data_IF_361629026352
#
_entry.id   IF_361629026352
#
_cell.length_a   1.000
_cell.length_b   1.000
_cell.length_c   1.000
_cell.angle_alpha   90.00
_cell.angle_beta   90.00
_cell.angle_gamma   90.00
#
_symmetry.space_group_name_H-M   'P 1'
#
loop_
_entity.id
_entity.type
_entity.pdbx_description
1 polymer ?
#
# COMPACT_ATOMS: atom_id res chain seq x y z
N UNK A 1 30.54 6.16 13.50
CA UNK A 1 28.67 6.09 13.33
C UNK A 1 28.96 5.91 12.07
N UNK A 2 27.64 5.19 11.30
CA UNK A 2 27.14 4.39 10.55
C UNK A 2 25.62 5.32 10.37
N UNK A 3 25.67 5.69 8.60
CA UNK A 3 25.43 6.84 7.77
C UNK A 3 23.86 6.45 7.91
N UNK A 4 23.07 6.38 9.24
CA UNK A 4 21.56 6.30 9.64
C UNK A 4 20.80 7.31 10.00
N UNK A 5 21.87 8.15 11.01
CA UNK A 5 21.20 8.84 11.84
C UNK A 5 20.29 8.56 13.18
N UNK A 6 19.38 7.09 13.27
CA UNK A 6 18.82 6.30 14.17
C UNK A 6 20.22 5.80 14.86
N UNK A 7 20.02 6.60 16.11
CA UNK A 7 21.08 6.16 17.27
C UNK A 7 21.13 4.58 16.74
N UNK A 8 22.32 4.34 16.64
CA UNK A 8 22.50 2.37 17.13
C UNK A 8 21.69 2.70 18.12
N UNK A 9 20.65 1.69 18.14
CA UNK A 9 20.43 1.50 20.19
C UNK A 9 20.83 0.32 20.10
N UNK A 10 21.87 0.49 20.72
CA UNK A 10 22.81 -0.99 20.92
C UNK A 10 22.22 -1.77 21.72
N UNK A 11 21.84 -2.81 21.06
CA UNK A 11 21.23 -3.84 21.61
C UNK A 11 22.11 -4.68 22.49
N UNK A 12 22.11 -4.94 23.79
CA UNK A 12 23.51 -5.86 24.15
C UNK A 12 23.16 -7.25 24.02
N UNK A 13 24.41 -8.09 23.69
CA UNK A 13 23.86 -9.21 23.54
C UNK A 13 22.95 -9.84 24.99
N UNK A 14 22.90 -10.04 25.89
CA UNK A 14 22.45 -10.50 26.97
C UNK A 14 21.04 -10.05 26.97
N UNK A 15 20.88 -8.53 26.35
CA UNK A 15 19.69 -7.96 25.98
C UNK A 15 19.03 -8.80 24.87
N UNK A 16 19.49 -8.80 23.90
CA UNK A 16 19.10 -9.75 22.65
C UNK A 16 18.59 -11.57 22.60
N UNK A 17 19.60 -12.01 23.83
CA UNK A 17 19.20 -13.48 24.22
C UNK A 17 18.07 -13.13 25.07
N UNK A 18 17.62 -12.57 26.48
CA UNK A 18 16.98 -12.67 27.50
C UNK A 18 15.16 -12.21 26.36
N UNK A 19 15.25 -11.19 25.56
CA UNK A 19 14.55 -10.95 24.69
C UNK A 19 13.85 -12.02 24.20
N UNK A 20 14.85 -13.07 23.37
CA UNK A 20 14.31 -14.26 22.82
C UNK A 20 13.67 -15.37 23.56
N UNK A 21 14.38 -15.21 24.38
CA UNK A 21 13.94 -16.34 25.68
C UNK A 21 12.60 -16.08 26.18
N UNK A 22 12.18 -14.81 26.84
CA UNK A 22 10.91 -14.80 26.77
C UNK A 22 9.89 -14.55 26.05
N UNK A 23 10.31 -14.50 24.39
CA UNK A 23 9.30 -14.76 23.43
C UNK A 23 9.43 -16.22 23.06
N UNK A 24 10.44 -16.96 23.37
CA UNK A 24 10.15 -18.30 23.13
C UNK A 24 9.21 -19.00 24.22
N UNK A 25 9.42 -18.90 25.39
CA UNK A 25 8.42 -18.68 26.76
C UNK A 25 7.22 -18.87 26.24
N UNK A 26 7.03 -17.87 25.62
CA UNK A 26 5.37 -16.50 25.30
C UNK A 26 5.07 -17.43 23.94
N UNK A 27 5.60 -18.68 24.02
CA UNK A 27 4.89 -19.48 22.14
C UNK A 27 4.59 -18.47 21.37
N UNK A 28 5.41 -17.59 21.22
CA UNK A 28 4.93 -16.82 19.71
C UNK A 28 4.59 -17.20 18.81
N UNK A 29 4.62 -18.31 18.24
CA UNK A 29 4.02 -19.04 16.94
C UNK A 29 2.70 -19.32 17.02
N UNK A 30 2.14 -19.37 17.94
CA UNK A 30 0.63 -19.70 18.45
C UNK A 30 -0.02 -18.14 17.53
N UNK A 31 0.86 -16.74 18.01
CA UNK A 31 0.04 -15.70 17.50
C UNK A 31 0.93 -15.00 16.54
N UNK A 32 1.37 -15.74 15.64
CA UNK A 32 1.51 -15.75 13.97
C UNK A 32 0.68 -15.83 13.26
N UNK A 33 0.07 -17.37 13.96
CA UNK A 33 -1.55 -17.84 12.87
C UNK A 33 -2.54 -16.87 13.01
N UNK A 34 -2.37 -15.67 14.25
CA UNK A 34 -4.02 -15.70 14.17
C UNK A 34 -3.74 -14.00 14.69
N UNK A 35 -4.31 -12.97 14.00
CA UNK A 35 -4.72 -11.37 14.10
C UNK A 35 -3.65 -10.92 15.00
N UNK A 36 -3.37 -9.63 14.30
CA UNK A 36 -2.72 -8.46 14.69
C UNK A 36 -2.95 -8.01 16.13
N UNK A 37 -4.00 -8.38 16.83
CA UNK A 37 -4.13 -7.75 18.63
C UNK A 37 -3.48 -9.17 19.38
N UNK A 38 -3.27 -9.88 19.03
CA UNK A 38 -3.02 -10.86 20.16
C UNK A 38 -1.35 -10.42 20.22
N UNK A 39 -0.10 -10.24 19.17
CA UNK A 39 1.11 -9.84 19.32
C UNK A 39 1.24 -8.41 20.47
N UNK A 40 -0.03 -7.47 19.94
CA UNK A 40 0.30 -6.22 20.69
C UNK A 40 0.03 -6.65 22.30
N UNK A 41 -0.65 -7.65 22.98
CA UNK A 41 -0.76 -7.90 24.39
C UNK A 41 0.92 -8.99 24.52
N UNK A 42 1.10 -9.83 23.60
CA UNK A 42 2.67 -10.46 23.85
C UNK A 42 3.61 -9.22 24.29
N UNK A 43 3.89 -8.26 23.38
CA UNK A 43 5.04 -7.49 23.18
C UNK A 43 4.79 -6.73 24.26
N UNK A 44 3.77 -6.35 25.23
CA UNK A 44 3.31 -5.24 26.38
C UNK A 44 3.84 -6.52 27.64
N UNK A 45 3.75 -8.07 27.51
CA UNK A 45 4.36 -8.91 28.32
C UNK A 45 5.67 -9.05 28.32
N UNK A 46 6.34 -8.98 27.27
CA UNK A 46 7.62 -8.49 26.62
C UNK A 46 8.37 -7.34 27.45
N UNK A 47 7.84 -6.84 27.25
CA UNK A 47 8.24 -5.34 27.67
C UNK A 47 8.18 -5.11 29.28
N UNK A 48 7.16 -5.57 30.01
CA UNK A 48 7.28 -6.04 31.59
C UNK A 48 8.63 -6.82 32.34
N UNK A 49 8.62 -7.84 31.52
CA UNK A 49 9.14 -8.66 31.83
C UNK A 49 11.25 -8.09 31.38
N UNK A 50 11.52 -7.62 30.41
CA UNK A 50 12.46 -7.16 29.88
C UNK A 50 12.74 -5.72 31.20
N UNK A 51 11.90 -4.81 31.49
CA UNK A 51 11.97 -3.79 32.27
C UNK A 51 12.38 -4.35 33.73
N UNK A 52 11.71 -5.66 33.93
CA UNK A 52 12.07 -5.75 35.52
C UNK A 52 13.26 -6.59 35.85
N UNK A 53 14.35 -6.84 34.55
CA UNK A 53 14.79 -7.19 34.24
C UNK A 53 16.29 -5.84 34.37
N UNK A 54 16.09 -4.95 34.18
CA UNK A 54 16.68 -3.67 33.89
C UNK A 54 16.32 -3.13 32.78
N UNK A 55 16.13 -3.56 31.72
CA UNK A 55 16.37 -2.97 30.03
C UNK A 55 15.07 -2.44 29.81
N UNK A 56 14.91 -0.91 29.95
CA UNK A 56 13.86 -0.03 29.76
C UNK A 56 13.71 -0.10 27.85
N UNK A 57 12.86 -0.58 27.15
CA UNK A 57 12.84 -0.87 25.85
C UNK A 57 11.16 -0.77 25.91
N UNK A 58 10.62 0.14 24.65
CA UNK A 58 9.41 0.45 24.18
C UNK A 58 8.36 -0.68 23.52
N UNK A 59 7.55 -0.95 23.55
CA UNK A 59 6.68 -2.46 23.16
C UNK A 59 6.86 -2.31 21.26
N UNK A 60 7.61 -0.89 21.14
CA UNK A 60 7.48 -0.75 19.49
C UNK A 60 9.18 -0.90 19.32
N UNK A 61 10.27 -0.83 19.99
CA UNK A 61 11.02 -1.07 20.74
C UNK A 61 11.05 -2.48 20.27
N UNK A 62 10.56 -2.95 21.08
CA UNK A 62 11.11 -4.93 21.28
C UNK A 62 10.07 -5.13 20.04
N UNK A 63 9.39 -4.60 18.73
CA UNK A 63 8.48 -5.63 17.86
C UNK A 63 9.32 -5.36 16.89
N UNK A 64 10.18 -4.19 16.91
CA UNK A 64 11.02 -3.69 15.67
C UNK A 64 11.96 -4.68 15.98
N UNK A 65 13.00 -4.73 16.92
CA UNK A 65 13.86 -5.50 16.96
C UNK A 65 13.67 -7.46 16.25
N UNK A 66 12.24 -7.78 16.76
CA UNK A 66 11.99 -8.94 16.64
C UNK A 66 11.77 -8.84 15.07
N UNK A 67 11.34 -7.78 14.79
CA UNK A 67 11.45 -8.10 12.90
C UNK A 67 12.72 -8.06 12.11
N UNK A 68 13.30 -7.46 13.00
CA UNK A 68 14.94 -7.45 12.61
C UNK A 68 15.60 -9.05 12.31
N UNK A 69 15.36 -9.26 14.15
CA UNK A 69 15.44 -11.19 14.26
C UNK A 69 15.40 -12.02 12.99
N UNK A 70 13.82 -11.60 13.02
CA UNK A 70 13.13 -12.52 12.14
C UNK A 70 13.55 -12.66 10.70
N UNK A 71 13.64 -11.16 9.89
CA UNK A 71 14.58 -11.02 8.55
C UNK A 71 15.59 -11.64 8.38
N UNK A 72 16.35 -11.24 9.47
CA UNK A 72 17.72 -12.09 9.49
C UNK A 72 17.90 -13.65 9.66
N UNK A 73 17.13 -14.12 10.43
CA UNK A 73 16.57 -15.55 10.41
C UNK A 73 16.18 -16.13 8.73
N UNK A 74 15.05 -15.26 7.75
CA UNK A 74 14.79 -15.63 6.55
C UNK A 74 16.12 -15.91 5.79
N UNK A 75 16.59 -14.63 6.03
CA UNK A 75 17.81 -14.28 4.83
C UNK A 75 18.75 -15.82 4.88
N UNK A 76 19.14 -16.41 6.20
CA UNK A 76 20.16 -17.59 6.39
C UNK A 76 19.39 -18.52 5.89
N UNK A 77 18.02 -19.08 5.84
CA UNK A 77 17.20 -19.94 5.61
C UNK A 77 17.06 -20.47 4.35
N UNK A 78 17.03 -18.71 3.52
CA UNK A 78 17.15 -19.13 1.95
C UNK A 78 18.06 -19.43 1.09
N UNK A 79 18.95 -19.85 1.90
CA UNK A 79 20.49 -20.35 1.07
C UNK A 79 20.73 -21.62 1.53
N UNK A 80 20.10 -22.69 0.85
CA UNK A 80 20.85 -24.11 0.92
C UNK A 80 21.27 -24.28 -0.32
N UNK A 81 22.89 -23.80 -0.42
CA UNK A 81 23.50 -24.80 -1.39
C UNK A 81 24.47 -23.49 -2.06
N UNK A 82 24.52 -22.16 -1.76
CA UNK A 82 25.53 -21.38 -1.95
C UNK A 82 27.06 -21.27 -1.07
N UNK A 83 28.12 -20.85 -1.22
CA UNK A 83 29.41 -20.72 -0.27
C UNK A 83 28.87 -19.50 0.37
N UNK A 84 29.02 -20.00 1.96
CA UNK A 84 28.86 -19.30 2.78
C UNK A 84 27.46 -18.02 2.57
N UNK A 85 26.52 -18.24 3.89
CA UNK A 85 25.61 -17.33 3.97
C UNK A 85 26.29 -16.10 4.12
N UNK A 86 25.91 -14.83 3.41
CA UNK A 86 26.05 -13.10 3.85
C UNK A 86 25.94 -13.11 5.46
N UNK A 87 26.96 -12.52 6.08
CA UNK A 87 26.59 -12.29 7.57
C UNK A 87 25.65 -11.30 7.80
N UNK A 88 25.02 -11.90 8.41
CA UNK A 88 23.52 -10.97 8.94
C UNK A 88 23.78 -9.98 9.79
N UNK A 89 23.75 -8.74 9.40
CA UNK A 89 24.16 -7.54 9.67
C UNK A 89 24.11 -7.10 11.45
N UNK A 90 23.37 -8.39 11.93
CA UNK A 90 23.66 -8.59 13.70
C UNK A 90 24.44 -8.99 14.05
N UNK A 91 25.34 -8.31 14.57
CA UNK A 91 26.53 -8.51 15.70
C UNK A 91 25.96 -9.65 16.54
N UNK A 92 26.78 -11.07 16.49
CA UNK A 92 26.23 -12.20 17.64
C UNK A 92 25.70 -12.81 16.60
N UNK A 93 25.03 -12.69 15.24
CA UNK A 93 23.38 -13.56 15.31
C UNK A 93 23.74 -15.49 15.22
N UNK A 94 25.06 -15.97 15.38
CA UNK A 94 25.16 -17.25 15.25
C UNK A 94 24.72 -17.78 17.00
N UNK A 95 24.60 -16.46 17.92
CA UNK A 95 24.07 -17.47 19.08
C UNK A 95 22.61 -17.16 19.45
N UNK A 96 22.12 -16.34 18.72
CA UNK A 96 20.35 -16.26 18.29
C UNK A 96 19.79 -17.55 17.85
N UNK A 97 20.81 -18.19 16.42
CA UNK A 97 20.34 -18.75 15.56
C UNK A 97 19.43 -20.12 15.77
N UNK A 98 20.20 -20.45 16.69
CA UNK A 98 18.78 -21.77 17.62
C UNK A 98 18.20 -21.48 17.93
N UNK A 99 18.09 -20.39 19.43
CA UNK A 99 16.54 -20.19 19.88
C UNK A 99 16.00 -19.43 18.97
N UNK A 100 16.26 -18.49 17.81
CA UNK A 100 15.48 -18.50 16.83
C UNK A 100 14.81 -19.50 16.01
N UNK A 101 15.98 -20.68 15.62
CA UNK A 101 15.00 -21.73 14.92
C UNK A 101 14.03 -22.25 16.13
N UNK A 102 14.19 -22.67 17.55
CA UNK A 102 13.07 -23.32 18.41
C UNK A 102 11.57 -22.35 18.10
N UNK A 103 11.86 -21.07 17.78
CA UNK A 103 10.94 -20.13 18.06
C UNK A 103 9.99 -20.56 17.35
N UNK A 104 11.06 -20.53 15.84
CA UNK A 104 10.12 -20.26 14.40
C UNK A 104 9.52 -22.03 14.19
N UNK A 105 10.29 -22.95 14.69
CA UNK A 105 10.20 -24.43 14.02
C UNK A 105 9.38 -25.63 15.37
N UNK A 106 8.87 -24.95 16.51
CA UNK A 106 8.00 -25.27 17.40
C UNK A 106 7.47 -25.95 16.87
N UNK A 107 7.15 -26.99 16.81
CA UNK A 107 5.90 -28.27 16.86
C UNK A 107 5.62 -29.14 17.78
N UNK A 108 4.41 -29.24 18.44
CA UNK A 108 4.05 -30.60 19.39
C UNK A 108 3.53 -31.67 19.12
N UNK A 109 3.66 -32.95 19.26
CA UNK A 109 2.92 -34.03 18.60
C UNK A 109 1.29 -34.20 18.61
N UNK A 110 0.70 -34.49 17.50
CA UNK A 110 -0.58 -35.17 17.23
C UNK A 110 -0.15 -36.53 17.85
N UNK A 111 -1.08 -37.09 18.60
CA UNK A 111 -1.32 -38.58 19.72
C UNK A 111 -2.04 -38.86 18.96
N UNK A 112 -1.50 -40.38 18.25
CA UNK A 112 -2.18 -41.53 17.95
C UNK A 112 -3.07 -41.39 16.76
N UNK A 113 -3.23 -42.35 15.23
CA UNK A 113 -2.84 -43.73 15.41
C UNK A 113 -3.06 -44.01 14.06
N UNK A 114 -1.60 -44.63 13.75
CA UNK A 114 -1.89 -45.05 12.23
C UNK A 114 -3.50 -46.52 11.96
N UNK A 115 -4.30 -46.18 10.64
CA UNK A 115 -4.48 -47.37 10.04
C UNK A 115 -4.20 -47.31 8.32
N UNK A 116 -3.54 -47.96 7.92
CA UNK A 116 -3.05 -48.01 6.64
C UNK A 116 -4.30 -49.43 6.42
N UNK A 117 -4.66 -48.67 5.09
CA UNK A 117 -5.37 -49.72 4.13
C UNK A 117 -5.22 -49.61 2.62
N UNK A 118 -4.65 -49.82 1.77
CA UNK A 118 -4.51 -50.16 0.75
C UNK A 118 -6.17 -49.86 -0.20
N UNK A 119 -6.27 -49.38 -1.01
CA UNK A 119 -6.39 -49.79 -2.42
C UNK A 119 -6.26 -49.13 -3.88
N UNK A 120 -6.32 -49.62 -5.07
CA UNK A 120 -5.95 -49.48 -5.96
C UNK A 120 -6.69 -48.81 -7.25
N UNK A 121 -6.36 -48.63 -8.60
CA UNK A 121 -6.83 -48.23 -9.58
C UNK A 121 -7.57 -46.96 -10.19
N UNK A 122 -7.81 -45.88 -11.17
CA UNK A 122 -6.97 -46.52 -12.34
C UNK A 122 -6.74 -44.77 -13.10
N UNK A 123 -5.74 -44.18 -13.49
CA UNK A 123 -6.10 -44.57 -15.14
C UNK A 123 -6.86 -43.28 -16.03
N UNK A 124 -6.24 -42.57 -16.54
CA UNK A 124 -6.99 -41.94 -17.76
C UNK A 124 -5.80 -39.79 -17.39
N UNK A 125 -4.97 -40.09 -18.52
CA UNK A 125 -4.61 -39.40 -20.09
C UNK A 125 -5.04 -37.64 -19.85
N UNK A 126 -4.18 -37.50 -20.15
CA UNK A 126 -3.85 -36.16 -19.95
C UNK A 126 -3.72 -35.72 -21.78
N UNK A 127 -4.47 -34.40 -21.72
CA UNK A 127 -4.71 -33.72 -22.83
C UNK A 127 -4.64 -32.11 -22.89
N UNK A 128 -2.84 -31.75 -23.33
CA UNK A 128 -2.39 -30.77 -23.67
C UNK A 128 -3.42 -29.78 -24.44
N UNK A 129 -4.36 -29.18 -24.10
CA UNK A 129 -4.82 -28.09 -25.10
C UNK A 129 -3.83 -26.66 -25.11
N UNK A 130 -2.62 -26.81 -25.32
CA UNK A 130 -1.76 -25.56 -25.74
C UNK A 130 -2.74 -24.50 -26.48
N UNK A 131 -3.32 -23.65 -25.52
CA UNK A 131 -3.69 -22.29 -25.61
C UNK A 131 -2.69 -21.27 -25.72
N UNK A 132 -2.09 -20.62 -26.51
CA UNK A 132 -1.48 -19.04 -26.88
C UNK A 132 -1.84 -18.44 -25.22
N UNK A 133 -1.30 -18.59 -24.22
CA UNK A 133 -1.69 -17.22 -23.55
C UNK A 133 -1.02 -15.95 -23.55
N UNK A 134 -1.05 -15.13 -23.82
CA UNK A 134 -0.81 -13.53 -24.15
C UNK A 134 0.22 -13.38 -22.83
N UNK A 135 1.18 -12.96 -23.15
CA UNK A 135 2.47 -13.29 -22.07
C UNK A 135 1.28 -12.30 -20.93
N UNK A 136 1.25 -13.03 -19.43
CA UNK A 136 1.21 -12.20 -18.27
C UNK A 136 2.15 -11.16 -17.58
N UNK A 137 2.23 -9.99 -17.60
CA UNK A 137 3.59 -9.14 -17.48
C UNK A 137 3.88 -9.90 -16.47
N UNK A 138 5.20 -10.65 -16.30
CA UNK A 138 5.85 -11.08 -15.17
C UNK A 138 5.89 -9.87 -14.82
N UNK A 139 5.88 -9.66 -13.05
CA UNK A 139 6.77 -8.23 -12.39
C UNK A 139 8.12 -8.20 -13.10
N UNK A 140 8.77 -7.39 -13.71
CA UNK A 140 9.86 -7.30 -14.48
C UNK A 140 10.78 -7.23 -13.08
N UNK A 141 12.11 -8.19 -13.22
CA UNK A 141 13.14 -8.24 -12.01
C UNK A 141 13.93 -6.97 -12.39
N UNK A 142 13.82 -5.83 -12.87
CA UNK A 142 14.16 -4.30 -12.81
C UNK A 142 14.01 -3.90 -11.32
N UNK A 143 14.39 -4.90 -10.01
CA UNK A 143 14.88 -4.79 -9.46
C UNK A 143 16.02 -3.19 -9.91
N UNK A 144 16.35 -3.49 -11.38
CA UNK A 144 17.02 -2.25 -11.65
C UNK A 144 16.21 -1.01 -11.84
N UNK A 145 15.26 -0.99 -12.09
CA UNK A 145 14.32 0.29 -11.38
C UNK A 145 14.09 1.16 -10.50
N UNK A 146 14.49 0.22 -8.85
CA UNK A 146 14.68 0.92 -7.91
C UNK A 146 15.80 1.30 -7.31
N UNK A 147 16.94 0.37 -8.05
CA UNK A 147 17.95 1.30 -7.95
C UNK A 147 18.31 2.76 -8.58
N UNK A 148 17.64 3.19 -9.81
CA UNK A 148 17.21 4.23 -10.69
C UNK A 148 16.74 5.51 -9.92
N UNK A 149 15.40 4.63 -8.92
CA UNK A 149 14.47 5.16 -8.10
C UNK A 149 15.44 5.94 -6.98
N UNK A 150 17.03 5.62 -6.32
CA UNK A 150 17.62 5.82 -5.36
C UNK A 150 18.68 6.53 -6.32
N UNK A 151 18.65 7.38 -7.13
CA UNK A 151 19.55 8.21 -7.42
C UNK A 151 19.29 9.68 -7.26
N UNK A 152 17.84 9.69 -6.62
CA UNK A 152 17.95 11.12 -6.15
C UNK A 152 18.18 11.20 -4.53
N UNK A 153 19.11 11.92 -4.22
CA UNK A 153 19.96 12.77 -3.05
C UNK A 153 18.79 12.75 -1.81
N UNK A 154 19.13 11.40 -0.86
CA UNK A 154 18.48 11.53 -0.05
C UNK A 154 18.09 12.97 0.90
N UNK A 155 19.17 13.73 0.86
CA UNK A 155 19.30 15.16 1.52
C UNK A 155 18.39 16.27 0.92
N UNK A 156 18.12 15.70 -0.84
CA UNK A 156 16.91 16.83 -1.17
C UNK A 156 15.45 16.45 -0.64
N UNK A 157 14.85 15.12 -0.84
CA UNK A 157 14.07 14.76 -0.13
C UNK A 157 13.28 15.90 1.50
N UNK A 158 14.18 15.96 2.51
CA UNK A 158 14.20 16.14 3.64
C UNK A 158 14.54 17.59 4.26
N UNK A 159 14.60 18.41 2.46
CA UNK A 159 14.39 20.18 2.21
C UNK A 159 13.40 20.15 1.55
N UNK A 160 12.71 19.33 0.83
CA UNK A 160 11.64 19.79 -0.25
C UNK A 160 10.53 20.01 0.67
N UNK A 161 9.78 21.42 0.52
CA UNK A 161 8.48 22.34 0.95
C UNK A 161 7.14 21.89 0.27
N UNK A 162 6.30 20.96 0.65
CA UNK A 162 5.22 20.16 -0.23
C UNK A 162 3.66 21.25 0.47
N UNK A 163 2.95 21.55 -0.50
CA UNK A 163 1.80 22.63 0.27
C UNK A 163 0.63 21.51 -0.05
N UNK A 164 -0.62 21.77 0.40
CA UNK A 164 -1.73 21.20 0.29
C UNK A 164 -3.16 22.49 0.17
N UNK A 165 -3.19 22.65 -0.90
CA UNK A 165 -4.41 23.25 -1.08
C UNK A 165 -5.99 22.48 -0.48
N UNK A 166 -6.30 22.69 0.63
CA UNK A 166 -7.55 21.71 0.60
C UNK A 166 -7.21 20.71 1.58
N UNK A 167 -7.74 20.71 2.78
CA UNK A 167 -7.74 19.49 4.04
C UNK A 167 -8.45 18.23 3.95
N UNK A 168 -8.97 17.62 2.62
CA UNK A 168 -9.83 16.44 2.52
C UNK A 168 -9.56 15.28 2.81
N UNK A 169 -9.67 14.04 2.53
CA UNK A 169 -9.80 12.65 3.06
C UNK A 169 -8.13 12.33 2.27
N UNK A 170 -8.50 13.16 1.00
CA UNK A 170 -7.09 12.42 -0.42
C UNK A 170 -6.24 13.62 0.10
N UNK A 171 -6.08 14.30 0.43
CA UNK A 171 -4.93 15.06 0.88
C UNK A 171 -4.37 14.09 2.19
N UNK A 172 -5.01 14.31 3.30
CA UNK A 172 -4.98 13.12 4.37
C UNK A 172 -4.13 12.19 4.04
N UNK A 173 -5.02 11.27 3.06
CA UNK A 173 -4.16 10.24 2.74
C UNK A 173 -2.34 10.06 2.40
N UNK A 174 -2.85 11.14 1.60
CA UNK A 174 -1.13 11.05 0.59
C UNK A 174 -0.34 11.99 1.60
N UNK A 175 -0.56 13.00 2.97
CA UNK A 175 0.30 13.37 3.57
C UNK A 175 0.67 12.20 4.44
N UNK A 176 -0.37 11.30 5.22
CA UNK A 176 0.00 10.11 5.48
C UNK A 176 1.48 8.95 5.11
N UNK A 177 1.11 9.65 3.41
CA UNK A 177 2.16 8.12 3.02
C UNK A 177 3.44 9.46 3.07
N UNK A 178 3.58 10.61 2.27
CA UNK A 178 4.58 11.44 1.93
C UNK A 178 5.22 11.58 3.69
N UNK A 179 4.45 11.44 4.76
CA UNK A 179 5.43 11.38 6.14
C UNK A 179 5.83 10.10 6.44
N UNK A 180 5.77 8.78 6.16
CA UNK A 180 6.03 7.60 6.17
C UNK A 180 7.46 7.11 5.34
N UNK A 181 7.87 8.43 4.94
CA UNK A 181 9.23 8.39 3.83
C UNK A 181 10.15 9.61 4.58
N UNK A 182 10.88 10.18 3.71
CA UNK A 182 12.00 10.94 4.38
C UNK A 182 11.66 12.29 4.30
N UNK A 183 10.16 12.39 4.16
CA UNK A 183 9.82 14.46 4.63
C UNK A 183 9.61 14.56 6.10
N UNK A 184 9.93 15.42 6.56
CA UNK A 184 9.53 15.84 7.86
C UNK A 184 8.38 16.68 8.29
N UNK A 185 7.40 16.28 9.30
CA UNK A 185 6.22 17.02 8.93
C UNK A 185 6.28 18.41 9.21
N UNK A 186 7.34 19.56 9.62
CA UNK A 186 7.61 20.88 9.51
C UNK A 186 8.23 21.69 7.71
N UNK A 187 7.79 20.57 6.73
CA UNK A 187 8.05 20.50 5.55
C UNK A 187 6.87 20.67 4.88
N UNK A 188 5.72 20.43 5.34
CA UNK A 188 4.63 19.89 5.09
C UNK A 188 3.49 21.60 5.28
N UNK A 189 3.15 22.07 4.82
CA UNK A 189 1.78 22.86 4.82
C UNK A 189 0.43 22.15 4.45
N UNK A 190 -0.27 22.62 5.32
CA UNK A 190 -1.83 22.82 4.22
C UNK A 190 -3.06 23.64 4.53
N UNK A 191 -3.11 23.59 3.92
CA UNK A 191 -4.91 24.97 4.03
C UNK A 191 -5.67 24.36 3.71
N UNK A 192 -7.41 25.28 4.68
CA UNK A 192 -8.83 25.00 4.38
C UNK A 192 -9.08 26.31 4.87
N UNK A 193 -10.27 26.35 4.35
CA UNK A 193 -11.28 27.62 5.29
C UNK A 193 -11.70 27.51 6.45
N UNK A 194 -11.76 26.02 6.71
CA UNK A 194 -12.19 26.07 8.21
C UNK A 194 -11.00 24.95 9.08
N UNK A 195 -11.48 25.41 10.26
CA UNK A 195 -10.23 24.32 11.22
C UNK A 195 -10.79 22.88 11.00
N UNK A 196 -12.07 22.42 11.13
CA UNK A 196 -13.04 21.20 11.29
C UNK A 196 -11.98 20.55 10.58
N UNK A 197 -11.27 20.29 9.78
CA UNK A 197 -10.43 19.12 9.31
C UNK A 197 -8.63 19.33 9.16
N UNK A 198 -8.06 20.14 9.74
CA UNK A 198 -7.10 21.20 9.61
C UNK A 198 -6.52 20.22 11.33
N UNK A 199 -7.24 19.94 12.04
CA UNK A 199 -6.91 19.31 13.35
C UNK A 199 -6.11 18.12 13.05
N UNK A 200 -6.63 17.11 12.44
CA UNK A 200 -5.84 16.29 12.00
C UNK A 200 -4.34 16.52 11.80
N UNK A 201 -4.21 17.72 11.17
CA UNK A 201 -3.37 17.57 10.55
C UNK A 201 -2.55 18.22 11.47
N UNK A 202 -2.43 18.84 11.95
CA UNK A 202 -1.84 19.61 13.17
C UNK A 202 -1.37 18.43 14.12
N UNK A 203 -2.47 17.23 14.25
CA UNK A 203 -2.00 16.05 15.26
C UNK A 203 -1.32 15.12 14.06
N UNK A 204 -0.46 15.67 13.23
CA UNK A 204 1.04 14.74 12.22
C UNK A 204 1.81 16.00 12.18
N UNK A 205 1.55 16.87 13.29
CA UNK A 205 2.86 17.93 13.47
C UNK A 205 2.93 19.07 11.87
N UNK A 206 2.54 18.35 11.26
CA UNK A 206 2.13 19.25 9.72
C UNK A 206 1.62 20.72 10.31
N UNK A 207 2.24 21.96 9.64
CA UNK A 207 1.78 23.51 9.58
C UNK A 207 0.40 23.78 8.64
N UNK A 208 -0.51 24.12 9.41
CA UNK A 208 -2.12 24.64 8.72
C UNK A 208 -1.89 25.96 8.73
N UNK A 209 -2.71 26.38 7.95
CA UNK A 209 -2.95 28.03 7.46
C UNK A 209 -4.43 27.33 7.03
N UNK A 210 -5.09 29.08 6.63
CA UNK A 210 -5.98 29.62 6.26
C UNK A 210 -5.94 30.22 4.70
N UNK A 211 -4.82 30.36 4.56
CA UNK A 211 -4.32 31.43 2.96
C UNK A 211 -3.99 30.05 2.13
N UNK A 212 -4.02 30.03 0.72
CA UNK A 212 -3.53 29.21 -0.32
C UNK A 212 -2.39 29.78 -0.74
N UNK A 213 -2.43 31.14 -0.62
CA UNK A 213 -0.95 31.80 -1.72
C UNK A 213 -0.13 31.64 -0.55
N UNK A 214 0.15 31.31 1.42
CA UNK A 214 0.96 30.81 1.98
C UNK A 214 1.58 29.59 1.60
N UNK A 215 0.42 28.80 1.43
CA UNK A 215 0.93 27.01 0.82
C UNK A 215 2.03 27.31 -0.27
N UNK A 216 1.47 28.20 -1.42
CA UNK A 216 2.08 28.34 -2.85
C UNK A 216 3.56 28.92 -2.41
N UNK A 217 3.78 30.18 -1.91
CA UNK A 217 5.06 30.64 -1.45
C UNK A 217 5.69 30.01 -0.52
N UNK A 218 5.39 28.88 0.08
CA UNK A 218 6.02 28.31 1.28
C UNK A 218 6.47 26.76 0.48
N UNK A 219 6.00 26.28 -0.47
CA UNK A 219 6.11 25.29 -1.13
C UNK A 219 6.90 25.08 -2.68
N UNK A 220 7.72 23.86 -2.71
CA UNK A 220 8.04 23.78 -4.20
C UNK A 220 6.95 22.36 -4.95
N UNK A 221 6.27 21.73 -4.13
CA UNK A 221 5.53 20.79 -4.74
C UNK A 221 3.86 21.29 -4.29
N UNK A 222 2.83 21.40 -4.86
CA UNK A 222 1.49 21.71 -4.18
C UNK A 222 0.60 20.82 -4.76
N UNK A 223 -0.10 20.64 -3.79
CA UNK A 223 -1.36 19.33 -4.47
C UNK A 223 -2.32 20.16 -4.33
N UNK A 224 -3.05 20.26 -5.72
CA UNK A 224 -4.63 20.75 -5.25
C UNK A 224 -5.46 19.98 -5.04
N UNK A 225 -6.30 19.93 -3.73
CA UNK A 225 -6.76 18.73 -3.14
C UNK A 225 -8.21 19.45 -3.06
N UNK A 226 -8.76 20.38 -3.42
CA UNK A 226 -10.32 20.91 -2.75
C UNK A 226 -11.21 20.00 -4.30
N UNK A 227 -12.60 20.19 -3.92
CA UNK A 227 -13.68 19.59 -5.05
C UNK A 227 -13.02 20.14 -6.04
N UNK A 228 -13.97 19.57 -7.27
CA UNK A 228 -13.14 20.12 -8.51
C UNK A 228 -14.00 21.30 -9.49
N UNK A 229 -15.41 21.64 -8.81
CA UNK A 229 -16.07 22.62 -9.20
C UNK A 229 -15.32 24.15 -8.19
N UNK A 230 -14.36 23.50 -7.28
CA UNK A 230 -13.88 24.67 -6.69
C UNK A 230 -12.17 25.17 -7.33
N UNK A 231 -11.63 24.14 -8.38
CA UNK A 231 -10.51 24.17 -8.81
C UNK A 231 -10.16 25.55 -10.01
N UNK A 232 -11.04 25.83 -10.10
CA UNK A 232 -10.72 27.22 -11.03
C UNK A 232 -10.60 28.02 -10.12
N UNK A 233 -11.62 28.66 -9.00
CA UNK A 233 -11.33 29.79 -8.40
C UNK A 233 -10.08 29.55 -7.40
N UNK A 234 -9.85 27.98 -7.28
CA UNK A 234 -8.18 27.94 -6.31
C UNK A 234 -7.12 28.67 -7.16
N UNK A 235 -7.15 27.91 -8.58
CA UNK A 235 -6.17 28.32 -9.56
C UNK A 235 -6.27 29.88 -10.00
N UNK A 236 -7.30 30.77 -10.03
CA UNK A 236 -7.30 31.88 -10.40
C UNK A 236 -6.31 32.89 -8.78
N UNK A 237 -6.88 32.51 -7.66
CA UNK A 237 -6.27 32.61 -6.46
C UNK A 237 -4.78 32.76 -6.82
N UNK A 238 -4.30 31.60 -6.89
CA UNK A 238 -3.06 31.20 -6.62
C UNK A 238 -1.85 31.78 -7.63
N UNK A 239 -2.32 31.99 -9.21
CA UNK A 239 -1.99 32.30 -10.25
C UNK A 239 -0.82 33.02 -10.31
N UNK A 240 -0.90 34.26 -9.65
CA UNK A 240 0.09 35.10 -9.83
C UNK A 240 1.62 34.73 -8.77
N UNK A 241 1.14 33.96 -7.99
CA UNK A 241 2.17 33.59 -6.91
C UNK A 241 2.92 32.32 -7.38
N UNK A 242 2.16 31.67 -8.60
CA UNK A 242 2.82 30.71 -9.25
C UNK A 242 4.08 30.97 -9.74
N UNK A 243 5.38 30.15 -10.10
CA UNK A 243 6.56 30.42 -10.90
C UNK A 243 7.12 28.63 -11.13
N UNK A 244 8.10 28.98 -12.10
CA UNK A 244 8.87 27.88 -12.62
C UNK A 244 9.56 27.07 -11.73
N UNK A 245 9.59 27.25 -10.31
CA UNK A 245 9.96 26.36 -9.26
C UNK A 245 9.01 25.84 -8.63
N UNK A 246 7.74 25.65 -9.08
CA UNK A 246 6.58 25.06 -8.67
C UNK A 246 5.86 23.60 -9.17
N UNK A 247 5.86 22.77 -9.01
CA UNK A 247 5.00 21.61 -9.37
C UNK A 247 3.48 21.67 -8.50
N UNK A 248 2.89 22.03 -9.51
CA UNK A 248 1.11 21.62 -9.35
C UNK A 248 0.47 20.99 -9.54
N UNK A 249 -0.11 20.24 -8.37
CA UNK A 249 -0.47 18.44 -8.94
C UNK A 249 -1.95 18.93 -8.51
N UNK A 250 -2.81 18.04 -9.18
CA UNK A 250 -4.00 18.56 -9.41
C UNK A 250 -4.51 16.82 -8.65
N UNK A 251 -5.42 16.89 -7.47
CA UNK A 251 -6.21 15.20 -7.33
C UNK A 251 -7.72 15.59 -7.73
N UNK A 252 -7.82 16.50 -8.54
CA UNK A 252 -9.63 16.82 -8.47
C UNK A 252 -9.61 15.85 -9.85
N UNK A 253 -11.04 15.01 -9.64
CA UNK A 253 -11.72 14.40 -10.87
C UNK A 253 -12.55 15.19 -11.87
N UNK A 254 -12.16 14.98 -13.20
CA UNK A 254 -12.78 15.64 -14.43
C UNK A 254 -11.31 17.07 -14.83
N UNK A 255 -10.87 17.57 -13.89
CA UNK A 255 -9.88 18.85 -14.16
C UNK A 255 -8.82 17.84 -14.96
N UNK A 256 -8.85 18.86 -16.29
CA UNK A 256 -7.83 17.98 -17.24
C UNK A 256 -6.85 19.13 -17.01
N UNK A 257 -5.42 18.41 -17.62
CA UNK A 257 -4.26 19.32 -18.04
C UNK A 257 -4.39 20.36 -18.64
N UNK A 258 -4.89 20.57 -19.68
CA UNK A 258 -5.29 21.29 -20.36
C UNK A 258 -6.06 22.67 -19.41
N UNK A 259 -7.16 22.48 -18.52
CA UNK A 259 -7.66 23.03 -17.73
C UNK A 259 -6.63 23.83 -16.72
N UNK A 260 -5.58 23.14 -16.52
CA UNK A 260 -4.52 23.17 -14.87
C UNK A 260 -3.55 24.66 -16.06
N UNK A 261 -3.49 24.39 -17.10
CA UNK A 261 -2.00 24.90 -18.32
C UNK A 261 -3.20 26.46 -18.52
N UNK A 262 -4.30 26.29 -18.78
CA UNK A 262 -5.02 27.51 -19.08
C UNK A 262 -5.57 28.57 -17.95
N UNK A 263 -5.67 28.32 -16.99
CA UNK A 263 -5.78 28.80 -15.85
C UNK A 263 -4.08 29.29 -14.65
N UNK A 264 -3.41 28.24 -15.28
CA UNK A 264 -1.46 28.91 -14.57
C UNK A 264 -0.97 30.00 -15.78
N UNK A 265 -0.22 30.60 -14.79
CA UNK A 265 1.24 31.53 -16.12
C UNK A 265 1.39 30.34 -16.83
N UNK A 266 1.68 30.97 -18.28
CA UNK A 266 2.50 30.21 -19.25
C UNK A 266 3.74 29.98 -18.74
N UNK A 267 3.89 28.29 -19.27
CA UNK A 267 4.86 27.35 -19.00
C UNK A 267 4.77 26.81 -17.48
N UNK A 268 3.86 26.86 -16.77
CA UNK A 268 3.76 26.41 -15.34
C UNK A 268 3.33 24.67 -15.71
N UNK A 269 4.59 23.98 -14.37
CA UNK A 269 4.81 22.74 -14.39
C UNK A 269 3.35 22.01 -13.67
N UNK A 270 2.65 21.58 -14.16
CA UNK A 270 1.64 20.67 -13.99
C UNK A 270 1.63 19.21 -14.43
N UNK A 271 0.92 18.72 -13.17
CA UNK A 271 0.68 17.88 -13.56
C UNK A 271 -1.07 16.94 -12.59
N UNK A 272 -1.24 16.00 -13.33
CA UNK A 272 -2.88 15.65 -13.56
C UNK A 272 -2.77 14.13 -11.92
N UNK A 273 -3.04 14.16 -11.40
CA UNK A 273 -2.78 12.80 -10.18
C UNK A 273 -4.02 12.36 -9.80
N UNK A 274 -4.60 11.32 -9.73
CA UNK A 274 -5.74 10.11 -9.37
C UNK A 274 -5.25 9.61 -8.78
N UNK A 275 -5.70 9.75 -7.21
CA UNK A 275 -5.46 8.31 -6.38
C UNK A 275 -6.59 7.81 -6.06
N UNK A 276 -6.62 6.92 -5.07
CA UNK A 276 -7.92 6.17 -4.61
C UNK A 276 -8.06 6.16 -2.73
N UNK A 277 -8.93 6.12 -2.85
CA UNK A 277 -9.32 5.48 -1.40
C UNK A 277 -8.34 4.77 -0.25
N UNK A 278 -7.61 3.71 -0.74
CA UNK A 278 -6.86 3.02 0.31
C UNK A 278 -5.37 4.23 0.39
N UNK A 279 -5.03 5.15 -0.36
CA UNK A 279 -4.30 5.62 0.19
C UNK A 279 -4.23 6.14 1.38
N UNK A 280 -5.42 6.05 2.21
CA UNK A 280 -5.79 6.40 3.68
C UNK A 280 -4.88 5.19 4.76
N UNK A 281 -4.64 4.41 3.97
CA UNK A 281 -4.42 3.18 4.82
C UNK A 281 -2.78 2.62 4.05
N UNK A 282 -1.93 3.41 2.99
CA UNK A 282 -1.22 3.50 2.55
C UNK A 282 -1.15 1.73 1.26
N UNK A 283 -2.14 1.97 0.88
CA UNK A 283 -2.66 0.53 -0.07
C UNK A 283 -2.87 1.21 -1.62
N UNK A 284 -2.85 2.49 -1.64
CA UNK A 284 -3.58 3.17 -3.21
C UNK A 284 -2.71 2.50 -4.27
N UNK A 285 -3.60 2.94 -5.21
CA UNK A 285 -3.50 2.77 -6.48
C UNK A 285 -3.56 4.35 -7.07
N UNK A 286 -2.09 4.91 -7.57
CA UNK A 286 -2.04 6.08 -7.95
C UNK A 286 -1.77 6.36 -9.36
N UNK A 287 -2.24 6.98 -10.18
CA UNK A 287 -1.62 7.19 -11.70
C UNK A 287 -1.47 8.67 -11.66
N UNK A 288 -0.77 9.12 -12.51
CA UNK A 288 -0.44 10.59 -12.88
C UNK A 288 0.25 10.40 -14.69
N UNK A 289 -0.39 12.10 -14.70
CA UNK A 289 0.07 12.39 -16.40
C UNK A 289 0.67 13.66 -15.92
N UNK A 290 1.40 14.32 -16.88
CA UNK A 290 2.28 15.02 -16.84
C UNK A 290 1.83 16.12 -17.87
N UNK A 291 1.76 17.42 -17.79
CA UNK A 291 1.24 18.36 -18.70
C UNK A 291 2.64 19.30 -19.44
N UNK A 292 2.59 19.58 -20.28
CA UNK A 292 3.37 19.82 -21.25
C UNK A 292 4.92 20.30 -20.68
N UNK A 293 4.68 21.21 -19.63
CA UNK A 293 5.84 21.75 -19.09
C UNK A 293 6.70 21.01 -18.20
N UNK A 294 6.27 19.95 -17.91
CA UNK A 294 6.65 18.91 -16.88
C UNK A 294 7.46 18.18 -17.03
N UNK A 295 8.83 17.99 -16.45
CA UNK A 295 9.87 16.72 -17.12
C UNK A 295 9.90 15.96 -16.60
N UNK A 296 10.82 14.60 -16.86
CA UNK A 296 10.84 13.27 -16.56
C UNK A 296 11.29 13.64 -14.94
N UNK A 297 11.96 14.52 -14.82
CA UNK A 297 12.74 14.50 -13.23
C UNK A 297 11.22 14.85 -12.11
N UNK A 298 10.80 15.57 -12.87
CA UNK A 298 9.34 16.30 -11.70
C UNK A 298 8.57 14.83 -11.98
N UNK A 299 8.04 13.89 -12.46
CA UNK A 299 7.52 12.82 -12.73
C UNK A 299 8.13 11.94 -11.98
N UNK A 300 9.45 11.45 -11.85
CA UNK A 300 10.20 11.16 -11.09
C UNK A 300 10.08 11.21 -9.38
N UNK A 301 10.14 12.66 -9.35
CA UNK A 301 10.46 13.12 -7.54
C UNK A 301 9.00 12.86 -7.23
N UNK A 302 7.72 12.89 -8.32
CA UNK A 302 6.35 12.60 -7.28
C UNK A 302 6.16 11.59 -7.08
N UNK A 303 6.56 10.64 -8.00
CA UNK A 303 6.74 9.04 -8.23
C UNK A 303 7.57 8.87 -6.90
N UNK A 304 8.85 9.29 -6.53
CA UNK A 304 9.51 9.27 -5.37
C UNK A 304 8.71 9.97 -3.68
N UNK A 305 7.84 11.00 -3.79
CA UNK A 305 7.05 11.23 -2.87
C UNK A 305 6.32 10.45 -2.75
N UNK A 306 5.28 9.75 -3.51
CA UNK A 306 4.13 9.30 -3.56
C UNK A 306 4.43 7.19 -3.50
N UNK A 307 5.72 6.89 -3.44
CA UNK A 307 5.40 5.58 -3.18
C UNK A 307 5.44 4.91 -1.85
N UNK A 308 4.95 5.70 -0.81
CA UNK A 308 4.67 5.02 0.17
C UNK A 308 2.89 4.86 0.45
N UNK A 309 2.43 5.57 -0.51
CA UNK A 309 0.99 6.11 -0.60
C UNK A 309 0.13 4.77 -1.09
N UNK A 310 1.10 4.01 -2.00
CA UNK A 310 0.69 2.69 -2.66
C UNK A 310 1.50 2.51 -4.13
N UNK A 311 0.96 1.50 -4.97
CA UNK A 311 1.01 1.59 -6.37
C UNK A 311 1.22 2.89 -7.16
N UNK A 312 2.08 3.83 -7.19
CA UNK A 312 2.49 4.95 -7.67
C UNK A 312 2.59 4.85 -9.49
N UNK A 313 1.56 5.12 -10.57
CA UNK A 313 2.16 5.00 -12.59
C UNK A 313 2.00 6.23 -12.96
N UNK A 314 2.92 6.16 -14.03
CA UNK A 314 2.54 7.72 -14.72
C UNK A 314 2.18 7.11 -16.33
N UNK A 315 1.39 7.68 -16.58
CA UNK A 315 0.72 7.55 -18.07
C UNK A 315 -0.07 8.18 -19.06
N UNK A 316 -0.80 8.34 -20.06
CA UNK A 316 -0.73 8.90 -20.65
C UNK A 316 -2.29 9.67 -19.77
N UNK A 317 -3.00 10.97 -20.39
CA UNK A 317 -3.76 11.38 -19.29
C UNK A 317 -5.33 10.65 -19.95
N UNK A 318 -5.08 10.14 -21.10
CA UNK A 318 -6.51 9.36 -21.31
C UNK A 318 -6.80 8.21 -20.44
N UNK A 319 -5.52 7.93 -19.86
CA UNK A 319 -6.05 6.75 -18.92
C UNK A 319 -6.18 6.90 -17.27
N UNK A 320 -6.09 8.38 -17.10
CA UNK A 320 -6.61 8.85 -15.88
C UNK A 320 -7.94 8.42 -15.55
N UNK A 321 -8.76 8.54 -16.58
CA UNK A 321 -10.59 8.60 -16.96
C UNK A 321 -10.72 6.95 -16.63
N UNK A 322 -9.77 5.90 -17.33
CA UNK A 322 -10.15 4.94 -16.96
C UNK A 322 -9.53 4.32 -15.54
N UNK A 323 -8.18 4.70 -15.14
CA UNK A 323 -8.00 4.73 -13.82
C UNK A 323 -8.98 4.95 -13.39
N UNK A 324 -9.87 6.39 -12.84
CA UNK A 324 -10.60 6.27 -12.22
C UNK A 324 -12.11 5.68 -12.05
N UNK A 325 -12.34 4.80 -13.27
CA UNK A 325 -13.53 3.80 -13.42
C UNK A 325 -13.22 2.28 -12.72
N UNK A 326 -11.80 1.96 -12.97
CA UNK A 326 -10.82 0.71 -12.41
C UNK A 326 -10.93 1.01 -10.95
N UNK A 327 -9.82 2.07 -10.42
CA UNK A 327 -9.17 1.72 -9.18
C UNK A 327 -10.15 2.76 -8.16
N UNK A 328 -10.07 4.28 -9.04
CA UNK A 328 -10.89 4.86 -7.87
C UNK A 328 -12.91 4.55 -7.60
N UNK A 329 -13.46 3.70 -8.61
CA UNK A 329 -14.76 2.96 -8.27
C UNK A 329 -14.88 1.53 -8.28
N UNK A 330 -13.33 1.08 -8.35
CA UNK A 330 -13.14 -0.54 -7.99
C UNK A 330 -13.40 -0.41 -6.25
N UNK A 331 -13.26 0.31 -5.96
CA UNK A 331 -13.01 0.17 -4.25
C UNK A 331 -14.32 -0.42 -3.92
N UNK A 332 -15.18 0.62 -4.31
CA UNK A 332 -16.91 0.40 -3.52
C UNK A 332 -17.29 -1.31 -4.37
N UNK A 333 -16.73 -1.72 -5.66
CA UNK A 333 -16.84 -2.60 -6.39
C UNK A 333 -16.29 -4.36 -5.15
N UNK A 334 -15.08 -3.82 -4.55
CA UNK A 334 -14.81 -4.58 -3.83
C UNK A 334 -15.70 -4.79 -2.64
N UNK A 335 -16.40 -3.80 -1.90
CA UNK A 335 -17.12 -3.57 -1.04
C UNK A 335 -18.38 -4.73 -1.03
N UNK A 336 -18.82 -4.20 -2.22
CA UNK A 336 -19.94 -4.80 -2.71
C UNK A 336 -19.93 -6.53 -2.72
N UNK A 337 -18.55 -6.74 -3.58
CA UNK A 337 -18.57 -8.22 -3.46
C UNK A 337 -17.91 -8.97 -2.22
N UNK A 338 -17.39 -8.16 -0.89
CA UNK A 338 -16.87 -8.54 0.30
C UNK A 338 -18.33 -8.53 1.22
N UNK A 339 -19.20 -7.96 1.02
CA UNK A 339 -20.55 -7.86 2.01
C UNK A 339 -21.47 -9.06 0.79
N UNK A 340 -21.49 -9.41 -0.46
CA UNK A 340 -22.44 -10.61 -0.87
C UNK A 340 -21.54 -11.90 -0.37
N UNK A 341 -20.53 -11.65 -0.24
CA UNK A 341 -19.78 -13.07 0.38
C UNK A 341 -19.99 -13.26 1.66
N UNK A 342 -20.33 -12.56 2.79
CA UNK A 342 -20.83 -12.32 3.89
C UNK A 342 -22.19 -12.63 4.11
N UNK A 343 -23.29 -12.23 3.51
CA UNK A 343 -24.14 -12.65 3.32
C UNK A 343 -24.94 -14.05 2.79
N UNK A 344 -23.68 -14.39 1.96
CA UNK A 344 -24.05 -15.55 1.67
C UNK A 344 -23.55 -16.90 2.73
N UNK A 345 -22.82 -16.48 3.84
CA UNK A 345 -22.32 -17.08 4.62
C UNK A 345 -23.29 -17.20 5.60
N UNK A 346 -24.09 -15.76 5.53
CA UNK A 346 -25.03 -15.94 6.97
C UNK A 346 -26.22 -16.95 6.73
N UNK A 347 -26.21 -17.22 5.04
CA UNK A 347 -27.29 -17.92 4.22
C UNK A 347 -27.31 -19.56 5.06
N UNK A 348 -25.62 -19.29 4.96
CA UNK A 348 -25.75 -20.96 5.35
C UNK A 348 -25.07 -20.95 6.81
N UNK A 349 -25.75 -19.97 7.83
CA UNK A 349 -26.27 -20.29 9.25
C UNK A 349 -24.92 -19.49 9.97
N UNK A 350 -24.00 -19.11 9.25
CA UNK A 350 -22.94 -18.03 10.16
C UNK A 350 -23.58 -16.75 10.77
N UNK A 351 -23.13 -16.20 11.78
CA UNK A 351 -23.50 -15.35 12.57
C UNK A 351 -22.46 -14.06 11.97
N UNK A 352 -23.76 -13.01 11.60
CA UNK A 352 -23.22 -11.62 10.74
C UNK A 352 -21.87 -11.20 11.03
N UNK A 353 -21.75 -10.95 11.57
CA UNK A 353 -20.13 -10.00 12.50
C UNK A 353 -19.06 -11.16 12.42
N UNK A 354 -18.98 -12.50 12.54
CA UNK A 354 -18.28 -13.58 12.03
C UNK A 354 -17.75 -13.60 10.64
N UNK A 355 -19.25 -13.34 9.69
CA UNK A 355 -19.38 -13.49 8.28
C UNK A 355 -18.41 -12.16 7.59
N UNK A 356 -18.88 -11.05 7.79
CA UNK A 356 -18.49 -10.20 7.69
C UNK A 356 -16.49 -9.67 7.76
N UNK A 357 -16.12 -10.15 9.11
CA UNK A 357 -14.74 -10.36 9.24
C UNK A 357 -14.09 -11.24 8.22
N UNK A 358 -14.79 -12.39 8.33
CA UNK A 358 -14.02 -13.61 7.70
C UNK A 358 -13.97 -13.11 5.86
N UNK A 359 -15.06 -12.38 5.30
CA UNK A 359 -15.33 -12.19 3.95
C UNK A 359 -13.60 -10.52 3.83
N UNK A 360 -13.78 -9.86 4.63
CA UNK A 360 -12.94 -8.92 4.96
C UNK A 360 -11.46 -9.45 4.82
N UNK A 361 -10.90 -10.38 5.54
CA UNK A 361 -10.15 -10.93 5.60
C UNK A 361 -9.72 -11.69 4.34
N UNK A 362 -10.77 -12.21 4.05
CA UNK A 362 -10.32 -13.00 2.48
C UNK A 362 -10.23 -12.22 1.59
N UNK A 363 -10.76 -11.21 1.17
CA UNK A 363 -10.52 -10.12 -0.16
C UNK A 363 -9.10 -9.27 0.10
N UNK A 364 -8.67 -9.88 1.39
CA UNK A 364 -6.93 -8.56 1.69
C UNK A 364 -6.45 -9.73 1.27
N UNK A 365 -6.56 -10.72 2.32
CA UNK A 365 -5.48 -11.88 1.52
C UNK A 365 -5.14 -12.06 0.12
N UNK A 366 -6.40 -12.44 -0.49
CA UNK A 366 -5.80 -12.66 -2.01
C UNK A 366 -5.63 -11.42 -2.92
N UNK A 367 -5.94 -10.32 -2.35
CA UNK A 367 -5.09 -9.24 -2.96
C UNK A 367 -4.06 -9.15 -3.10
N UNK A 368 -3.60 -9.25 -1.81
CA UNK A 368 -1.97 -9.38 -1.05
C UNK A 368 -1.44 -10.45 -2.34
N UNK A 369 -1.71 -11.81 -2.27
CA UNK A 369 -1.55 -12.43 -3.07
C UNK A 369 -1.03 -12.48 -4.64
N UNK A 370 -2.08 -12.24 -4.88
CA UNK A 370 -2.36 -11.46 -6.47
C UNK A 370 -1.27 -10.06 -6.33
N UNK A 371 -1.13 -9.53 -5.52
CA UNK A 371 0.00 -8.30 -6.22
C UNK A 371 1.59 -8.84 -5.95
N UNK A 372 1.66 -9.43 -5.03
CA UNK A 372 3.34 -9.31 -4.55
C UNK A 372 3.61 -10.81 -4.79
N UNK A 373 2.88 -12.07 -5.61
CA UNK A 373 3.21 -12.99 -6.16
C UNK A 373 3.70 -12.52 -7.48
N UNK A 374 2.89 -11.49 -8.13
CA UNK A 374 2.92 -11.00 -9.72
C UNK A 374 2.30 -12.34 -10.58
N UNK A 375 1.73 -13.64 -9.62
CA UNK A 375 0.97 -14.69 -10.90
C UNK A 375 -0.16 -14.05 -11.32
N UNK A 376 -0.31 -15.08 -12.91
CA UNK A 376 -1.52 -14.17 -13.46
C UNK A 376 -2.90 -15.23 -12.57
N UNK A 377 -3.73 -13.80 -12.44
CA UNK A 377 -5.37 -14.78 -11.52
C UNK A 377 -5.54 -15.65 -11.67
N UNK A 378 -5.19 -16.28 -13.16
CA UNK A 378 -6.28 -17.52 -13.66
C UNK A 378 -5.16 -18.50 -12.68
N UNK A 379 -4.18 -18.52 -12.80
CA UNK A 379 -3.59 -19.64 -12.61
C UNK A 379 -3.10 -19.65 -10.87
N UNK A 380 -3.58 -18.17 -9.96
CA UNK A 380 -3.70 -18.48 -8.47
C UNK A 380 -5.37 -18.79 -8.47
N UNK A 381 -6.35 -18.82 -9.11
CA UNK A 381 -7.45 -18.98 -9.21
C UNK A 381 -7.47 -20.49 -8.87
N UNK A 382 -6.58 -21.70 -9.93
CA UNK A 382 -6.57 -22.59 -10.41
C UNK A 382 -5.60 -23.43 -9.56
N UNK A 383 -4.89 -22.56 -8.44
CA UNK A 383 -3.73 -23.10 -7.50
C UNK A 383 -5.02 -23.20 -6.04
N UNK A 384 -5.99 -22.92 -6.36
CA UNK A 384 -6.89 -23.25 -4.84
C UNK A 384 -8.29 -24.16 -5.44
N UNK A 385 -8.06 -24.24 -6.29
CA UNK A 385 -9.36 -25.14 -7.00
C UNK A 385 -9.02 -26.31 -6.81
N UNK A 386 -9.24 -27.67 -6.10
CA UNK A 386 -9.44 -29.02 -6.33
C UNK A 386 -10.10 -29.90 -7.08
N UNK A 387 -9.84 -30.57 -7.61
CA UNK A 387 -10.77 -31.71 -8.11
C UNK A 387 -11.97 -32.16 -7.74
N UNK A 388 -13.32 -31.55 -8.21
CA UNK A 388 -14.26 -31.81 -7.26
C UNK A 388 -14.31 -31.13 -6.11
N UNK A 389 -13.45 -30.43 -5.95
CA UNK A 389 -13.74 -29.74 -4.30
C UNK A 389 -14.74 -28.14 -4.39
N UNK A 390 -15.24 -27.98 -3.18
CA UNK A 390 -15.74 -26.67 -3.18
C UNK A 390 -15.63 -25.60 -3.70
N UNK A 391 -14.32 -25.34 -4.07
CA UNK A 391 -13.98 -24.40 -4.91
C UNK A 391 -14.36 -24.54 -6.26
N UNK A 392 -14.59 -25.40 -6.72
CA UNK A 392 -15.27 -25.50 -8.56
C UNK A 392 -16.51 -25.19 -8.94
N UNK A 393 -17.32 -25.73 -7.85
CA UNK A 393 -18.79 -25.71 -7.65
C UNK A 393 -19.30 -24.18 -7.53
N UNK A 394 -18.33 -23.74 -6.61
CA UNK A 394 -18.65 -22.06 -5.72
C UNK A 394 -18.29 -21.30 -7.33
N UNK A 395 -17.05 -21.44 -7.88
CA UNK A 395 -16.94 -20.68 -9.26
C UNK A 395 -17.91 -21.30 -10.44
N UNK A 396 -18.09 -22.07 -10.24
CA UNK A 396 -19.28 -22.14 -11.28
C UNK A 396 -20.37 -21.91 -11.34
N UNK A 397 -21.17 -21.57 -10.29
CA UNK A 397 -21.93 -20.38 -10.13
C UNK A 397 -21.73 -19.40 -9.93
N UNK A 398 -20.76 -18.26 -9.64
CA UNK A 398 -20.41 -17.35 -10.30
C UNK A 398 -20.37 -17.17 -11.66
N UNK A 399 -19.73 -17.70 -12.63
CA UNK A 399 -20.00 -17.83 -13.95
C UNK A 399 -21.14 -18.02 -14.76
N UNK A 400 -21.88 -18.42 -14.31
CA UNK A 400 -23.19 -18.88 -14.47
C UNK A 400 -23.94 -17.26 -14.21
N UNK A 401 -23.50 -16.81 -13.12
CA UNK A 401 -24.19 -15.33 -12.42
C UNK A 401 -23.07 -14.27 -13.73
N UNK A 402 -22.61 -14.65 -14.63
CA UNK A 402 -21.84 -13.72 -15.18
C UNK A 402 -20.91 -12.79 -14.51
N UNK A 403 -20.00 -13.41 -13.78
CA UNK A 403 -19.36 -11.93 -12.73
C UNK A 403 -18.61 -11.22 -13.89
N UNK A 404 -17.73 -11.88 -14.56
CA UNK A 404 -16.87 -11.58 -15.29
C UNK A 404 -17.63 -10.20 -16.21
N UNK A 405 -18.33 -10.34 -17.22
CA UNK A 405 -18.93 -9.74 -17.64
C UNK A 405 -20.28 -8.46 -17.13
N UNK A 406 -20.43 -8.83 -15.93
CA UNK A 406 -20.78 -7.62 -15.37
C UNK A 406 -19.61 -7.06 -14.12
N UNK A 407 -18.46 -6.99 -14.28
CA UNK A 407 -17.43 -6.27 -13.78
C UNK A 407 -16.46 -5.47 -15.00
N UNK A 408 -16.34 -5.78 -15.94
CA UNK A 408 -16.12 -5.12 -17.45
C UNK A 408 -17.07 -4.53 -17.46
N UNK A 409 -18.64 -4.26 -17.63
CA UNK A 409 -19.17 -3.38 -17.79
C UNK A 409 -19.21 -2.11 -16.42
N UNK A 410 -19.06 -2.70 -15.58
CA UNK A 410 -18.92 -1.50 -14.05
C UNK A 410 -17.79 -0.84 -14.72
N UNK A 411 -16.82 -1.31 -14.96
CA UNK A 411 -15.56 -0.27 -15.26
C UNK A 411 -15.52 0.87 -16.46
N UNK A 412 -16.07 0.25 -17.69
CA UNK A 412 -16.56 0.75 -18.33
C UNK A 412 -17.68 1.70 -18.05
N UNK A 413 -18.71 1.58 -17.54
CA UNK A 413 -19.73 2.33 -17.38
C UNK A 413 -19.32 3.18 -16.26
N UNK A 414 -18.39 3.34 -15.41
CA UNK A 414 -17.80 3.99 -14.65
C UNK A 414 -16.69 4.90 -15.18
N UNK A 415 -15.98 4.30 -16.09
CA UNK A 415 -14.91 5.25 -17.07
C UNK A 415 -15.61 6.10 -18.10
N UNK A 416 -16.42 6.12 -18.66
CA UNK A 416 -17.22 6.58 -19.78
C UNK A 416 -18.47 7.93 -18.78
N UNK A 417 -18.48 7.35 -17.31
CA UNK A 417 -19.00 8.44 -16.42
C UNK A 417 -17.94 9.58 -15.91
N UNK A 418 -16.55 9.14 -15.56
CA UNK A 418 -15.84 9.85 -15.67
C UNK A 418 -15.25 11.06 -16.71
N UNK A 419 -15.56 10.32 -18.19
CA UNK A 419 -14.70 11.95 -18.98
C UNK A 419 -16.04 12.08 -19.24
N UNK A 420 -17.73 12.06 -19.08
CA UNK A 420 -18.75 12.57 -19.30
C UNK A 420 -18.50 13.92 -17.96
N UNK A 421 -18.04 14.04 -17.14
CA UNK A 421 -17.53 15.05 -15.83
C UNK A 421 -16.33 15.74 -16.51
N UNK A 422 -15.59 15.34 -16.80
CA UNK A 422 -14.38 15.99 -17.61
C UNK A 422 -14.92 16.80 -18.57
N UNK A 423 -16.13 16.10 -19.11
CA UNK A 423 -15.80 17.10 -20.67
C UNK A 423 -17.21 18.19 -19.81
N UNK A 424 -17.97 18.58 -19.12
CA UNK A 424 -18.70 19.29 -18.34
C UNK A 424 -17.87 20.80 -17.45
N UNK A 425 -16.98 20.06 -16.88
CA UNK A 425 -16.15 20.33 -16.07
C UNK A 425 -14.54 21.45 -17.13
N UNK A 426 -15.26 21.66 -18.30
CA UNK A 426 -14.52 21.93 -19.15
C UNK A 426 -15.33 23.43 -20.08
N UNK A 427 -17.02 22.90 -20.20
CA UNK A 427 -17.79 23.66 -20.68
C UNK A 427 -17.97 25.02 -19.19
N UNK A 428 -18.00 24.33 -18.20
CA UNK A 428 -18.18 25.89 -17.22
C UNK A 428 -17.53 26.02 -17.17
N UNK A 429 -15.78 25.93 -17.21
CA UNK A 429 -14.66 26.99 -16.46
C UNK A 429 -14.63 27.76 -17.66
N UNK A 430 -15.34 27.73 -18.88
CA UNK A 430 -15.24 28.79 -20.38
C UNK A 430 -16.37 29.62 -20.59
N UNK A 431 -17.48 29.70 -18.95
CA UNK A 431 -18.51 30.80 -18.60
C UNK A 431 -18.10 31.61 -17.37
#
# INVERSE_FOLDING_TARGET
>A
MDESGVKKQNWDVKETELLLEILKELDMKKCLDGRKVRNSRLFKVAHRRMTAAGYRRSVDQLKFRWKLLKSAYYKCKRAPGAPEPAPARIQGWRRYERTMAAIMESRHPRAGAAVDCDRDDAGTEESDGGGSMLHWPQPDNTTQSLDVIIKMDPEMDSQLKIGFIGAGNMAYGITKGILSGNVLPVNIKVSAPSLRNLGRFQELGVSITHSNVEVVCGSDVVFVAVKPHLVPLVLNEISQHVTDRHIIVSVAAGITLATLEELLPENSVTVRLMPNLPCMVQEGALLFARGSHAKEEDGALLRSLLHHCGLVEEGPEAWIDIHTGLSGSGVAFVYLFAEALAEGAVKMGMPSALAHSIASQTVLGAGRLLRDTGKHPAQLRSEVCTPGGTTIYGLHALEQGGVRASTMNAVESATERARELGRKSAAEGRK
#
